data_IF_377680107997
#
_entry.id   IF_377680107997
#
_cell.length_a   1.000
_cell.length_b   1.000
_cell.length_c   1.000
_cell.angle_alpha   90.00
_cell.angle_beta   90.00
_cell.angle_gamma   90.00
#
_symmetry.space_group_name_H-M   'P 1'
#
loop_
_entity.id
_entity.type
_entity.pdbx_description
1 polymer ?
#
# COMPACT_ATOMS: atom_id res chain seq x y z
N UNK A 1 19.59 -5.16 14.63
CA UNK A 1 18.22 -4.45 14.48
C UNK A 1 17.96 -3.92 13.40
N UNK A 2 16.55 -3.99 13.11
CA UNK A 2 15.77 -3.62 12.08
C UNK A 2 14.88 -2.60 12.44
N UNK A 3 15.16 -1.21 11.32
CA UNK A 3 14.08 0.10 11.56
C UNK A 3 12.91 0.22 10.63
N UNK A 4 12.14 -0.28 10.82
CA UNK A 4 10.67 0.23 9.76
C UNK A 4 10.72 1.64 9.54
N UNK A 5 11.30 1.77 8.32
CA UNK A 5 11.46 2.66 7.17
C UNK A 5 10.31 3.46 6.13
N UNK A 6 9.00 2.27 6.02
CA UNK A 6 7.87 3.00 5.19
C UNK A 6 6.68 1.94 5.99
N UNK A 7 5.54 2.41 6.06
CA UNK A 7 4.62 1.55 5.87
C UNK A 7 3.64 2.14 5.27
N UNK A 8 2.00 0.79 4.76
CA UNK A 8 0.95 1.49 4.34
C UNK A 8 0.33 0.42 4.26
N UNK A 9 -1.38 0.24 3.64
CA UNK A 9 -1.97 -0.83 3.37
C UNK A 9 -2.92 -0.19 2.52
N UNK A 10 -4.24 -1.24 2.03
CA UNK A 10 -5.34 -0.86 1.16
C UNK A 10 -6.31 -1.25 2.00
N UNK A 11 -7.57 -0.99 1.65
CA UNK A 11 -9.12 -1.41 2.47
C UNK A 11 -10.00 -1.50 1.05
N UNK A 12 -10.59 -2.52 1.41
CA UNK A 12 -12.00 -1.85 0.22
C UNK A 12 -12.44 -0.49 0.37
N UNK A 13 -12.84 0.39 -0.94
CA UNK A 13 -12.99 1.48 -0.64
C UNK A 13 -14.73 1.63 -0.10
N UNK A 14 -14.66 2.23 0.70
CA UNK A 14 -16.09 2.51 1.60
C UNK A 14 -17.11 3.39 0.76
N UNK A 15 -16.74 4.16 -0.03
CA UNK A 15 -17.14 5.12 -1.08
C UNK A 15 -17.67 3.94 -2.64
N UNK A 16 -17.24 3.17 -2.80
CA UNK A 16 -17.07 2.65 -3.74
C UNK A 16 -18.09 1.44 -3.44
N UNK A 17 -19.41 1.26 -4.51
CA UNK A 17 -20.15 0.79 -4.30
C UNK A 17 -19.61 -1.14 -4.90
N UNK A 18 -18.42 -1.03 -5.40
CA UNK A 18 -17.84 -2.55 -6.04
C UNK A 18 -16.70 -2.73 -4.75
N UNK A 19 -17.20 -4.18 -4.48
CA UNK A 19 -15.70 -4.66 -3.39
C UNK A 19 -14.18 -5.09 -3.96
N UNK A 20 -14.31 -4.92 -5.47
CA UNK A 20 -12.97 -4.71 -6.34
C UNK A 20 -12.50 -3.82 -6.20
N UNK A 21 -12.97 -2.60 -6.02
CA UNK A 21 -12.23 -1.16 -5.89
C UNK A 21 -11.87 -1.00 -4.83
N UNK A 22 -10.14 -1.28 -4.36
CA UNK A 22 -9.55 -0.76 -3.17
C UNK A 22 -8.78 0.70 -3.04
N UNK A 23 -8.74 0.79 -1.57
CA UNK A 23 -8.31 2.25 -1.46
C UNK A 23 -7.10 2.08 -0.97
N UNK A 24 -6.21 2.66 -1.37
CA UNK A 24 -4.68 2.84 -0.78
C UNK A 24 -4.62 3.65 0.49
N UNK A 25 -4.48 3.60 2.11
CA UNK A 25 -4.25 4.55 3.22
C UNK A 25 -3.01 3.86 3.81
N UNK A 26 -2.90 4.92 4.86
CA UNK A 26 -1.85 5.41 5.48
C UNK A 26 -0.66 5.70 5.01
N UNK A 27 -0.36 5.47 3.81
CA UNK A 27 1.12 5.17 2.74
C UNK A 27 2.05 6.50 3.69
N UNK A 28 3.33 5.93 4.28
CA UNK A 28 3.99 6.86 4.72
C UNK A 28 5.65 6.24 4.48
N UNK A 29 6.48 7.09 4.61
CA UNK A 29 8.03 7.19 4.63
C UNK A 29 9.07 8.33 5.44
N UNK A 30 9.82 7.42 5.91
CA UNK A 30 10.25 8.05 7.10
C UNK A 30 11.15 9.61 6.52
N UNK A 31 11.42 10.64 7.00
CA UNK A 31 12.16 11.65 6.19
C UNK A 31 13.15 11.46 5.56
N UNK A 32 14.09 10.64 6.38
CA UNK A 32 15.20 10.52 5.33
C UNK A 32 15.34 9.33 4.77
N UNK A 33 14.75 8.59 3.98
CA UNK A 33 14.35 7.70 3.37
C UNK A 33 13.22 8.03 1.68
N UNK A 34 13.09 9.20 1.81
CA UNK A 34 11.81 10.04 0.89
C UNK A 34 13.16 10.18 -0.49
N UNK A 35 12.58 10.23 -1.53
CA UNK A 35 12.80 10.63 -3.01
C UNK A 35 13.73 9.35 -3.33
N UNK A 36 13.82 8.42 -2.41
CA UNK A 36 14.81 6.78 -3.20
C UNK A 36 13.71 6.23 -3.82
N UNK A 37 12.61 6.34 -3.72
CA UNK A 37 11.31 5.11 -4.52
C UNK A 37 10.73 4.15 -3.62
N UNK A 38 10.99 4.52 -2.11
CA UNK A 38 10.74 3.66 -1.56
C UNK A 38 9.12 3.35 -1.44
N UNK A 39 8.08 4.57 -1.56
CA UNK A 39 6.56 4.47 -1.50
C UNK A 39 6.10 3.94 -3.02
N UNK A 40 7.21 4.35 -3.65
CA UNK A 40 6.64 3.26 -5.27
C UNK A 40 6.72 1.68 -4.84
N UNK A 41 7.73 1.40 -4.41
CA UNK A 41 8.20 -0.28 -3.91
C UNK A 41 6.98 -0.36 -3.36
N UNK A 42 6.85 0.22 -2.20
CA UNK A 42 5.44 -0.43 -1.24
C UNK A 42 4.41 -0.51 -1.84
N UNK A 43 3.90 0.61 -2.51
CA UNK A 43 2.86 0.62 -3.18
C UNK A 43 2.46 -0.62 -4.08
N UNK A 44 3.73 -0.68 -5.11
CA UNK A 44 3.70 -1.76 -6.12
C UNK A 44 3.67 -3.27 -5.20
N UNK A 45 4.10 -2.93 -4.43
CA UNK A 45 3.95 -4.40 -3.60
C UNK A 45 2.96 -4.92 -2.85
N UNK A 46 1.84 -3.39 -2.24
CA UNK A 46 0.71 -3.55 -1.73
C UNK A 46 -0.30 -4.07 -3.17
N UNK A 47 -0.09 -3.44 -4.26
CA UNK A 47 -1.41 -4.09 -5.50
C UNK A 47 -0.94 -5.12 -5.80
N UNK A 48 0.60 -5.97 -6.10
CA UNK A 48 0.50 -7.08 -6.74
C UNK A 48 0.49 -7.82 -5.57
N UNK A 49 0.11 -7.84 -4.03
CA UNK A 49 -0.03 -8.79 -3.24
C UNK A 49 -1.62 -8.96 -3.41
N UNK A 50 -2.09 -7.56 -3.24
CA UNK A 50 -3.93 -7.42 -3.26
C UNK A 50 -4.56 -8.21 -4.72
N UNK A 51 -3.87 -8.33 -5.76
CA UNK A 51 -4.15 -9.12 -6.92
C UNK A 51 -4.57 -10.69 -6.77
N UNK A 52 -3.58 -11.21 -5.55
CA UNK A 52 -3.60 -12.76 -5.66
C UNK A 52 -4.95 -12.78 -4.21
N UNK A 53 -4.90 -11.98 -3.49
CA UNK A 53 -5.88 -12.16 -2.87
C UNK A 53 -8.15 -11.55 -2.57
N UNK A 54 -8.06 -10.65 -3.75
CA UNK A 54 -9.28 -10.18 -4.47
C UNK A 54 -9.93 -11.18 -4.94
N UNK A 55 -9.24 -12.19 -6.06
CA UNK A 55 -9.56 -13.05 -6.44
C UNK A 55 -10.42 -14.25 -6.36
N UNK A 56 -11.37 -14.06 -4.75
CA UNK A 56 -12.03 -15.20 -4.58
C UNK A 56 -13.41 -14.56 -4.28
#
# INVERSE_FOLDING_TARGET
>A
MGVIIAIGGINIDPFANDPQIGRIRRVFVLKEYRRKGIGRFLINKILFDTRRTLKK
#
